data_IF_670840043403
#
_entry.id   IF_670840043403
#
_cell.length_a   1.000
_cell.length_b   1.000
_cell.length_c   1.000
_cell.angle_alpha   90.00
_cell.angle_beta   90.00
_cell.angle_gamma   90.00
#
_symmetry.space_group_name_H-M   'P 1'
#
loop_
_entity.id
_entity.type
_entity.pdbx_description
1 polymer ?
#
# COMPACT_ATOMS: atom_id res chain seq x y z
N UNK A 1 -4.34 -0.80 23.11
CA UNK A 1 -2.37 -0.79 22.87
C UNK A 1 -2.56 -0.56 21.00
N UNK A 2 -1.96 1.01 20.96
CA UNK A 2 -2.20 1.63 19.79
C UNK A 2 -0.19 1.27 19.12
N UNK A 3 -0.76 0.29 17.93
CA UNK A 3 0.33 0.06 17.27
C UNK A 3 0.81 1.92 16.88
N UNK A 4 1.69 2.48 17.03
CA UNK A 4 2.24 3.38 16.75
C UNK A 4 3.60 3.00 15.54
N UNK A 5 2.90 3.24 14.53
CA UNK A 5 3.91 2.26 13.40
C UNK A 5 3.97 4.31 12.03
N UNK A 6 5.01 4.47 12.95
CA UNK A 6 5.75 5.75 12.88
C UNK A 6 7.02 5.02 11.59
N UNK A 7 6.38 4.99 10.41
CA UNK A 7 7.52 5.18 9.30
C UNK A 7 8.11 3.10 8.60
N UNK A 8 6.94 2.56 9.15
CA UNK A 8 7.28 1.10 8.26
C UNK A 8 6.05 0.58 7.94
N UNK A 9 5.33 0.58 6.81
CA UNK A 9 4.18 -0.28 6.09
C UNK A 9 4.19 -1.56 6.40
N UNK A 10 4.47 -2.39 7.74
CA UNK A 10 4.43 -3.28 7.91
C UNK A 10 2.46 -3.60 7.70
N UNK A 11 2.46 -4.18 6.33
CA UNK A 11 1.04 -4.88 6.07
C UNK A 11 0.79 -5.70 6.87
N UNK A 12 -0.11 -5.14 7.93
CA UNK A 12 -0.31 -6.51 9.18
C UNK A 12 -1.73 -7.21 8.71
N UNK A 13 -1.96 -7.24 7.11
CA UNK A 13 -2.75 -7.73 6.68
C UNK A 13 -2.83 -8.49 5.36
N UNK A 14 -3.53 -9.30 4.72
CA UNK A 14 -3.36 -9.79 3.87
C UNK A 14 -3.53 -8.89 2.38
N UNK A 15 -3.07 -9.43 1.13
CA UNK A 15 -3.35 -8.39 -0.24
C UNK A 15 -4.78 -8.75 -0.17
N UNK A 16 -5.59 -8.11 -0.39
CA UNK A 16 -7.07 -8.47 -1.30
C UNK A 16 -6.55 -8.51 -3.10
N UNK A 17 -6.11 -7.32 -3.21
CA UNK A 17 -6.37 -6.70 -4.93
C UNK A 17 -5.09 -6.32 -4.48
N UNK A 18 -4.67 -6.32 -6.19
CA UNK A 18 -3.65 -5.58 -7.05
C UNK A 18 -3.75 -4.97 -8.44
N UNK A 19 -3.50 -3.81 -8.54
CA UNK A 19 -3.52 -3.13 -9.89
C UNK A 19 -2.10 -2.27 -9.98
N UNK A 20 -1.84 -2.87 -11.51
CA UNK A 20 -0.35 -1.93 -12.27
C UNK A 20 -1.40 -1.41 -13.40
N UNK A 21 -0.81 0.21 -13.53
CA UNK A 21 -1.19 1.34 -14.08
C UNK A 21 -0.48 0.91 -15.90
N UNK A 22 -1.13 1.26 -17.05
CA UNK A 22 -0.97 0.79 -17.81
C UNK A 22 0.35 0.92 -18.79
N UNK A 23 1.23 2.10 -17.89
CA UNK A 23 2.32 2.33 -17.75
C UNK A 23 3.68 0.84 -17.53
N UNK A 24 2.98 0.60 -16.64
CA UNK A 24 3.77 -0.46 -15.58
C UNK A 24 4.83 0.23 -14.58
N UNK A 25 4.49 1.32 -14.36
CA UNK A 25 5.34 2.11 -13.57
C UNK A 25 4.76 2.20 -11.60
N UNK A 26 3.44 2.37 -11.86
CA UNK A 26 2.72 2.54 -10.43
C UNK A 26 1.53 1.11 -10.30
N UNK A 27 1.55 0.57 -9.16
CA UNK A 27 1.28 -0.09 -8.16
C UNK A 27 0.29 -0.15 -7.18
N UNK A 28 -1.13 -0.53 -7.64
CA UNK A 28 -1.86 -0.06 -6.87
C UNK A 28 -2.64 -1.39 -5.45
N UNK A 29 -2.54 -1.52 -4.49
CA UNK A 29 -2.44 -2.38 -3.45
C UNK A 29 -3.38 -2.11 -2.84
N UNK A 30 -5.02 -3.03 -2.52
CA UNK A 30 -5.50 -2.84 -1.33
C UNK A 30 -5.69 -4.21 -0.45
N UNK A 31 -5.90 -4.02 1.13
CA UNK A 31 -5.42 -5.02 2.06
C UNK A 31 -7.07 -5.33 2.83
N UNK A 32 -7.24 -6.46 3.43
CA UNK A 32 -8.14 -6.98 3.72
C UNK A 32 -8.60 -6.10 5.12
N UNK A 33 -7.95 -4.90 5.28
CA UNK A 33 -8.02 -4.45 6.62
C UNK A 33 -8.86 -2.86 6.00
N UNK A 34 -9.18 -2.88 4.91
CA UNK A 34 -9.70 -1.78 4.41
C UNK A 34 -8.18 -0.83 3.63
N UNK A 35 -7.20 -0.90 3.91
CA UNK A 35 -5.91 0.17 3.52
C UNK A 35 -5.65 -0.10 2.28
N UNK A 36 -4.69 0.46 1.79
CA UNK A 36 -4.71 0.60 0.86
C UNK A 36 -3.04 1.69 0.60
N UNK A 37 -2.40 1.11 -0.90
CA UNK A 37 -0.89 1.72 -0.70
C UNK A 37 -0.94 1.83 -2.25
N UNK A 38 -0.08 2.65 -2.99
CA UNK A 38 0.63 3.37 -4.20
C UNK A 38 1.79 3.32 -3.77
N UNK A 39 2.87 2.08 -4.85
CA UNK A 39 3.59 2.13 -4.67
C UNK A 39 4.19 2.18 -6.37
N UNK A 40 5.21 2.95 -6.48
CA UNK A 40 6.45 3.49 -7.51
C UNK A 40 7.31 2.25 -7.50
N UNK A 41 6.93 1.32 -8.65
CA UNK A 41 7.78 0.24 -9.06
C UNK A 41 9.34 0.60 -9.63
N UNK A 42 9.39 1.98 -10.52
CA UNK A 42 10.50 2.68 -10.80
C UNK A 42 11.34 2.75 -9.50
N UNK A 43 10.65 3.64 -8.70
CA UNK A 43 11.75 4.57 -7.57
C UNK A 43 11.81 3.31 -6.40
N UNK A 44 11.16 1.66 -6.64
CA UNK A 44 11.15 1.28 -5.84
C UNK A 44 10.65 1.67 -4.35
N UNK A 45 9.40 2.25 -4.47
CA UNK A 45 9.26 3.30 -3.25
C UNK A 45 7.81 2.93 -2.76
N UNK A 46 7.19 3.06 -1.33
CA UNK A 46 5.89 3.89 -1.31
C UNK A 46 5.59 5.31 -2.10
N UNK A 47 4.58 5.48 -2.59
CA UNK A 47 3.96 6.73 -3.04
C UNK A 47 3.38 7.42 -2.36
N UNK A 48 2.30 6.57 -1.21
CA UNK A 48 0.87 6.65 -0.64
C UNK A 48 0.79 5.51 -0.06
N UNK A 49 0.25 6.07 1.06
CA UNK A 49 -0.49 5.15 1.77
C UNK A 49 -2.18 5.85 2.08
N UNK A 50 -3.29 4.74 1.94
CA UNK A 50 -4.37 5.40 2.72
C UNK A 50 -5.26 4.26 3.70
N UNK A 51 -5.56 4.78 4.24
CA UNK A 51 -6.53 3.93 5.23
C UNK A 51 -7.84 4.94 5.80
N UNK A 52 -8.54 4.19 5.16
CA UNK A 52 -9.97 5.15 5.79
C UNK A 52 -10.18 4.44 7.07
N UNK A 53 -11.14 5.18 7.78
CA UNK A 53 -11.52 5.07 9.37
C UNK A 53 -11.82 3.38 9.87
#
# INVERSE_FOLDING_TARGET
MGYTSAGFYLIDSAVASVAVDSSGQLLAAGYEDSSCLLYDLRGKRVVQSYQPH
#
